data_IF_172001933900
#
_entry.id   IF_172001933900
#
_cell.length_a   1.000
_cell.length_b   1.000
_cell.length_c   1.000
_cell.angle_alpha   90.00
_cell.angle_beta   90.00
_cell.angle_gamma   90.00
#
_symmetry.space_group_name_H-M   'P 1'
#
loop_
_entity.id
_entity.type
_entity.pdbx_description
1 polymer ?
#
# COMPACT_ATOMS: atom_id res chain seq x y z
N UNK A 1 2.39 -5.93 -14.18
CA UNK A 1 3.95 -6.13 -14.13
C UNK A 1 4.72 -4.57 -13.28
N UNK A 2 5.75 -4.96 -12.84
CA UNK A 2 6.44 -4.09 -12.02
C UNK A 2 7.31 -3.33 -12.78
N UNK A 3 7.94 -2.38 -12.45
CA UNK A 3 8.68 -1.02 -12.64
C UNK A 3 9.93 -1.57 -13.46
N UNK A 4 10.49 -2.83 -13.26
CA UNK A 4 11.27 -3.79 -14.28
C UNK A 4 10.75 -3.94 -15.80
N UNK A 5 9.58 -3.95 -15.63
CA UNK A 5 8.52 -4.81 -16.92
C UNK A 5 8.70 -6.34 -16.54
N UNK A 6 8.55 -7.03 -15.69
CA UNK A 6 8.41 -8.04 -15.01
C UNK A 6 7.37 -8.38 -14.53
N UNK A 7 6.62 -9.56 -14.07
CA UNK A 7 5.42 -10.23 -13.37
C UNK A 7 5.66 -8.84 -12.08
N UNK A 8 3.84 -8.68 -11.45
CA UNK A 8 3.98 -7.57 -10.30
C UNK A 8 3.90 -8.93 -8.96
N UNK A 9 5.01 -8.62 -8.35
CA UNK A 9 5.49 -9.72 -6.79
C UNK A 9 3.67 -9.05 -5.96
N UNK A 10 3.56 -9.76 -5.15
CA UNK A 10 3.06 -9.46 -3.62
C UNK A 10 3.48 -8.74 -3.06
N UNK A 11 2.80 -7.20 -2.58
CA UNK A 11 3.33 -6.11 -1.34
C UNK A 11 3.24 -6.80 -0.07
N UNK A 12 2.45 -7.32 0.72
CA UNK A 12 1.95 -7.89 2.00
C UNK A 12 0.32 -8.56 1.80
N UNK A 13 0.53 -9.53 1.63
CA UNK A 13 -0.79 -10.56 2.09
C UNK A 13 -1.55 -10.70 3.32
N UNK A 14 -0.88 -10.11 4.71
CA UNK A 14 -1.41 -9.90 5.66
C UNK A 14 -1.18 -8.57 5.98
N UNK A 15 -1.53 -7.55 6.37
CA UNK A 15 -1.14 -6.48 7.08
C UNK A 15 -1.71 -6.56 8.74
N UNK A 16 -0.27 -6.62 9.39
CA UNK A 16 -0.38 -6.82 10.25
C UNK A 16 -0.99 -7.98 11.34
N UNK A 17 -1.14 -9.03 10.33
CA UNK A 17 -2.11 -9.94 11.40
C UNK A 17 -3.09 -10.16 11.12
N UNK A 18 -4.18 -9.02 10.09
CA UNK A 18 -5.35 -8.84 9.99
C UNK A 18 -6.02 -10.40 9.39
N UNK A 19 -4.68 -10.86 8.84
CA UNK A 19 -5.78 -12.04 7.49
C UNK A 19 -6.27 -11.19 6.04
N UNK A 20 -5.76 -9.53 6.11
CA UNK A 20 -6.67 -8.99 4.77
C UNK A 20 -4.74 -8.26 4.39
N UNK A 21 -4.99 -8.34 3.09
CA UNK A 21 -4.16 -8.05 2.10
C UNK A 21 -3.96 -6.10 1.59
N UNK A 22 -2.53 -5.94 1.60
CA UNK A 22 -2.87 -4.13 1.08
C UNK A 22 -3.35 -4.36 -0.49
N UNK A 23 -3.10 -3.34 -0.91
CA UNK A 23 -3.27 -2.92 -2.51
C UNK A 23 -5.16 -2.24 -2.21
N UNK A 24 -5.70 -1.99 -3.50
CA UNK A 24 -6.46 -0.90 -3.55
C UNK A 24 -8.09 -1.97 -3.66
N UNK A 25 -7.55 -3.16 -4.25
CA UNK A 25 -8.47 -3.84 -3.99
C UNK A 25 -7.88 -5.03 -3.21
N UNK A 26 -7.43 -5.42 -2.03
CA UNK A 26 -7.17 -5.82 -0.73
C UNK A 26 -6.51 -7.52 -1.39
N UNK A 27 -5.91 -7.55 -2.51
CA UNK A 27 -5.36 -8.75 -3.23
C UNK A 27 -4.00 -9.29 -2.60
N UNK A 28 -3.45 -8.15 -1.80
CA UNK A 28 -2.06 -8.12 -1.73
C UNK A 28 -1.22 -7.55 -2.92
N UNK A 29 -1.54 -6.70 -3.74
CA UNK A 29 -0.79 -6.62 -4.95
C UNK A 29 -1.01 -4.80 -4.83
N UNK A 30 0.38 -3.96 -5.57
CA UNK A 30 -0.05 -2.40 -6.10
C UNK A 30 -0.81 -2.39 -7.01
N UNK A 31 -1.65 -3.50 -7.30
CA UNK A 31 -2.64 -3.55 -8.97
C UNK A 31 -3.76 -2.19 -8.51
N UNK A 32 -3.61 -1.73 -10.14
CA UNK A 32 -4.28 -0.56 -9.84
C UNK A 32 -5.55 -0.45 -11.04
N UNK A 33 -6.61 0.13 -11.62
CA UNK A 33 -7.62 0.02 -12.81
C UNK A 33 -8.36 1.23 -12.53
N UNK A 34 -9.44 1.79 -13.50
CA UNK A 34 -10.52 2.84 -13.48
C UNK A 34 -10.76 3.51 -12.15
N UNK A 35 -11.27 2.40 -11.48
CA UNK A 35 -11.68 2.93 -10.11
C UNK A 35 -10.40 3.29 -8.85
N UNK A 36 -9.08 3.31 -9.08
CA UNK A 36 -8.29 3.59 -7.91
C UNK A 36 -7.83 4.89 -8.83
N UNK A 37 -8.37 5.91 -8.22
CA UNK A 37 -8.74 7.36 -8.77
C UNK A 37 -6.67 7.51 -7.78
N UNK A 38 -6.46 7.10 -6.88
CA UNK A 38 -5.69 7.38 -6.02
C UNK A 38 -4.07 6.89 -6.48
N UNK A 39 -4.33 5.54 -7.25
CA UNK A 39 -3.07 4.84 -8.23
C UNK A 39 -2.47 4.19 -6.81
N UNK A 40 -3.04 3.58 -6.50
CA UNK A 40 -1.94 2.76 -5.39
C UNK A 40 -1.14 1.91 -5.82
N UNK A 41 -0.11 2.65 -6.40
CA UNK A 41 0.82 1.08 -7.74
C UNK A 41 2.37 1.66 -6.75
N UNK A 42 2.44 2.15 -5.50
CA UNK A 42 3.96 1.56 -4.88
C UNK A 42 3.87 1.27 -3.83
N UNK A 43 4.68 -0.32 -4.26
CA UNK A 43 4.88 -0.65 -2.41
C UNK A 43 5.90 -0.51 -1.73
N UNK A 44 5.88 -0.35 -0.63
CA UNK A 44 6.71 0.54 0.39
C UNK A 44 6.60 -0.34 1.66
N UNK A 45 8.01 -0.48 2.24
CA UNK A 45 7.85 -0.80 3.75
C UNK A 45 7.92 0.63 4.59
N UNK A 46 6.65 0.59 5.10
CA UNK A 46 6.83 1.81 5.81
C UNK A 46 7.25 2.09 7.28
N UNK A 47 7.71 3.45 7.64
CA UNK A 47 8.88 3.72 8.24
C UNK A 47 7.49 4.86 9.24
N UNK A 48 8.29 5.01 10.62
CA UNK A 48 7.32 5.59 11.80
C UNK A 48 7.05 7.18 11.27
N UNK A 49 8.86 7.51 10.86
CA UNK A 49 9.39 8.90 10.11
C UNK A 49 7.98 9.13 8.69
N UNK A 50 7.97 8.13 7.62
CA UNK A 50 7.24 8.13 6.90
C UNK A 50 5.64 8.28 7.22
N UNK A 51 5.13 7.43 8.23
CA UNK A 51 4.33 7.87 8.89
C UNK A 51 3.65 9.00 9.10
N UNK A 52 4.78 9.33 10.08
CA UNK A 52 4.83 10.77 11.05
C UNK A 52 4.83 11.97 9.83
N UNK A 53 4.97 12.09 8.57
CA UNK A 53 4.94 13.22 7.63
C UNK A 53 3.65 12.79 6.76
N UNK A 54 3.41 11.79 6.15
CA UNK A 54 1.99 11.43 5.83
C UNK A 54 0.85 11.66 6.57
N UNK A 55 0.88 11.69 7.81
CA UNK A 55 -0.13 12.22 8.50
C UNK A 55 -0.22 13.67 8.80
N UNK A 56 1.12 14.52 8.91
CA UNK A 56 0.93 15.70 8.78
C UNK A 56 0.72 16.44 7.48
N UNK A 57 0.73 15.55 6.40
CA UNK A 57 0.15 16.14 4.95
C UNK A 57 -1.05 15.95 4.52
N UNK A 58 -2.07 15.33 5.56
CA UNK A 58 -3.52 15.05 5.92
C UNK A 58 -3.60 13.34 5.04
N UNK A 59 -2.79 12.57 4.74
CA UNK A 59 -2.85 11.56 4.86
C UNK A 59 -2.26 10.17 5.81
N UNK A 60 -3.28 10.40 6.95
CA UNK A 60 -2.75 9.34 8.02
C UNK A 60 -3.19 7.73 7.12
N UNK A 61 -2.41 7.07 7.84
CA UNK A 61 -2.14 5.50 6.98
C UNK A 61 -1.76 4.45 8.26
N UNK A 62 -2.02 5.26 9.46
CA UNK A 62 -1.77 4.91 10.72
C UNK A 62 -2.98 5.13 11.74
N UNK A 63 -3.91 4.37 12.67
CA UNK A 63 -4.05 4.63 13.92
C UNK A 63 -3.36 4.83 14.80
N UNK A 64 -3.39 5.80 15.45
CA UNK A 64 -2.48 5.94 16.82
C UNK A 64 -2.94 4.81 17.85
N UNK A 65 -2.44 4.15 18.66
CA UNK A 65 -2.76 3.39 19.75
C UNK A 65 -3.97 4.45 20.91
#
# INVERSE_FOLDING_TARGET
KNVLGTELGCCCADVHGSGIGTGFYRDGYCSTGPDDAGRHTVCIEATEKFLAVSAAVGNPLATNP
#
